data_IF_892028512138
#
_entry.id   IF_892028512138
#
_cell.length_a   1.000
_cell.length_b   1.000
_cell.length_c   1.000
_cell.angle_alpha   90.00
_cell.angle_beta   90.00
_cell.angle_gamma   90.00
#
_symmetry.space_group_name_H-M   'P 1'
#
loop_
_entity.id
_entity.type
_entity.pdbx_description
1 polymer ?
#
# COMPACT_ATOMS: atom_id res chain seq x y z
N UNK A 1 4.89 12.15 13.61
CA UNK A 1 4.67 11.17 13.01
C UNK A 1 3.90 11.54 11.96
N UNK A 2 4.89 11.27 10.70
CA UNK A 2 4.05 12.54 9.62
C UNK A 2 2.89 10.86 8.98
N UNK A 3 1.75 12.07 8.71
CA UNK A 3 0.58 11.29 8.05
C UNK A 3 0.49 11.25 6.40
N UNK A 4 0.61 10.67 6.06
CA UNK A 4 0.56 10.70 4.16
C UNK A 4 -0.95 11.50 4.19
N UNK A 5 -1.20 12.32 3.53
CA UNK A 5 -2.67 12.85 3.15
C UNK A 5 -2.71 14.37 4.51
N UNK A 6 -1.41 15.05 4.66
CA UNK A 6 -1.65 15.96 5.61
C UNK A 6 -1.63 17.30 4.28
N UNK A 7 -2.07 18.48 4.39
CA UNK A 7 -1.86 19.39 3.14
C UNK A 7 -3.38 19.88 2.74
N UNK A 8 -3.01 20.58 1.76
CA UNK A 8 -4.16 20.94 0.57
C UNK A 8 -5.06 19.89 -0.05
N UNK A 9 -4.57 18.86 -0.17
CA UNK A 9 -5.57 17.97 -0.67
C UNK A 9 -6.44 16.71 0.37
N UNK A 10 -6.30 17.62 1.17
CA UNK A 10 -6.51 16.37 2.77
C UNK A 10 -8.01 15.79 2.39
N UNK A 11 -8.59 17.25 2.98
CA UNK A 11 -10.31 16.91 2.42
C UNK A 11 -10.96 16.20 1.20
N UNK A 12 -10.05 16.55 0.23
CA UNK A 12 -10.30 16.09 -1.35
C UNK A 12 -10.32 14.25 -0.72
N UNK A 13 -9.22 14.25 -0.70
CA UNK A 13 -8.93 12.67 -0.06
C UNK A 13 -9.63 11.69 0.85
N UNK A 14 -9.99 12.59 1.80
CA UNK A 14 -10.77 11.91 2.90
C UNK A 14 -11.90 11.85 2.46
N UNK A 15 -12.08 12.94 1.83
CA UNK A 15 -13.94 12.21 0.70
C UNK A 15 -13.36 11.33 -0.26
N UNK A 16 -12.67 11.09 -0.89
CA UNK A 16 -12.78 9.93 -2.20
C UNK A 16 -12.07 9.03 -0.94
N UNK A 17 -11.58 8.77 0.10
CA UNK A 17 -11.95 7.51 0.81
C UNK A 17 -12.88 6.79 1.92
N UNK A 18 -13.62 7.82 2.34
CA UNK A 18 -15.00 7.83 2.92
C UNK A 18 -16.16 7.80 1.78
N UNK A 19 -16.16 7.64 0.63
CA UNK A 19 -17.52 8.23 -0.15
C UNK A 19 -17.36 7.53 -1.47
N UNK A 20 -16.59 6.80 -1.43
CA UNK A 20 -16.06 5.99 -2.70
C UNK A 20 -17.05 5.71 -3.75
N UNK A 21 -18.29 5.44 -3.26
CA UNK A 21 -19.50 4.24 -3.79
C UNK A 21 -20.21 5.04 -4.28
N UNK A 22 -20.41 6.45 -3.85
CA UNK A 22 -21.17 7.83 -4.13
C UNK A 22 -20.75 8.47 -5.15
N UNK A 23 -19.49 8.53 -5.29
CA UNK A 23 -18.42 9.13 -5.95
C UNK A 23 -18.00 8.96 -7.76
N UNK A 24 -18.56 7.26 -7.76
CA UNK A 24 -18.26 6.54 -9.00
C UNK A 24 -16.68 6.63 -9.66
N UNK A 25 -16.04 6.89 -8.48
CA UNK A 25 -14.64 6.71 -8.88
C UNK A 25 -13.36 5.31 -8.05
N UNK A 26 -12.86 5.16 -9.03
CA UNK A 26 -11.57 3.69 -8.24
C UNK A 26 -10.80 5.09 -8.34
N UNK A 27 -9.86 4.29 -6.29
CA UNK A 27 -8.86 5.19 -6.30
C UNK A 27 -7.78 4.07 -6.49
N UNK A 28 -6.50 4.01 -6.42
CA UNK A 28 -5.16 2.89 -5.99
C UNK A 28 -4.14 4.39 -5.50
N UNK A 29 -4.11 3.34 -4.29
CA UNK A 29 -2.21 4.00 -3.63
C UNK A 29 -1.55 2.84 -2.78
N UNK A 30 -0.52 3.54 -3.52
CA UNK A 30 0.52 2.71 -3.54
C UNK A 30 1.82 3.43 -2.10
N UNK A 31 1.67 3.25 -0.81
CA UNK A 31 2.56 4.10 -0.18
C UNK A 31 4.06 2.62 0.19
N UNK A 32 4.82 3.74 0.42
CA UNK A 32 5.94 3.01 0.54
C UNK A 32 6.01 2.36 2.24
N UNK A 33 5.22 3.34 3.10
CA UNK A 33 4.71 2.86 4.70
C UNK A 33 3.34 2.72 4.58
N UNK A 34 2.68 1.76 4.58
CA UNK A 34 1.16 1.80 4.68
C UNK A 34 1.13 1.99 6.27
N UNK A 35 1.90 2.58 7.44
CA UNK A 35 1.78 3.22 8.40
C UNK A 35 1.07 4.71 8.82
N UNK A 36 1.94 5.34 7.58
CA UNK A 36 1.42 6.72 7.27
C UNK A 36 0.01 6.91 6.85
N UNK A 37 -0.46 5.44 6.32
CA UNK A 37 -2.09 6.18 6.05
C UNK A 37 -3.15 6.10 7.14
N UNK A 38 -3.86 7.21 6.88
CA UNK A 38 -4.80 7.36 7.47
C UNK A 38 -5.32 5.83 7.92
N UNK A 39 -5.73 5.82 8.69
CA UNK A 39 -6.58 4.02 9.42
C UNK A 39 -7.79 3.89 8.39
N UNK A 40 -8.33 5.49 8.10
CA UNK A 40 -9.52 4.47 7.29
C UNK A 40 -9.48 4.31 5.52
N UNK A 41 -8.27 4.71 5.54
CA UNK A 41 -7.85 3.99 3.99
C UNK A 41 -7.47 2.34 4.17
N UNK A 42 -6.93 1.97 5.31
CA UNK A 42 -7.04 0.56 5.18
C UNK A 42 -8.60 -0.08 5.03
N UNK A 43 -9.66 0.54 6.30
CA UNK A 43 -10.21 -0.15 6.31
C UNK A 43 -11.62 0.04 4.95
N UNK A 44 -11.32 0.96 4.18
CA UNK A 44 -12.24 0.99 2.91
C UNK A 44 -11.87 0.61 2.08
N UNK A 45 -10.46 0.06 1.39
CA UNK A 45 -10.26 -0.56 0.80
C UNK A 45 -10.70 -2.34 0.41
N UNK A 46 -11.38 -2.32 -0.72
CA UNK A 46 -12.21 -3.26 -1.24
C UNK A 46 -10.85 -4.54 -1.65
N UNK A 47 -9.83 -3.90 -1.90
CA UNK A 47 -8.66 -4.60 -2.36
C UNK A 47 -7.36 -4.05 -2.09
N UNK A 48 -6.30 -5.20 -0.88
CA UNK A 48 -5.29 -4.90 -0.52
C UNK A 48 -3.96 -5.62 -1.26
N UNK A 49 -2.94 -4.93 -1.85
CA UNK A 49 -2.06 -5.25 -2.04
C UNK A 49 -0.78 -5.66 -1.35
N UNK A 50 -0.18 -6.75 -0.52
CA UNK A 50 0.72 -6.48 0.52
C UNK A 50 1.85 -7.00 0.39
N UNK A 51 3.14 -6.35 -0.31
CA UNK A 51 4.36 -6.94 -1.08
C UNK A 51 4.79 -6.88 0.44
N UNK A 52 6.74 -7.81 0.35
CA UNK A 52 6.90 -7.53 1.58
C UNK A 52 7.26 -6.15 2.60
N UNK A 53 7.27 -6.44 3.83
CA UNK A 53 6.86 -5.77 4.92
C UNK A 53 7.94 -6.23 6.06
N UNK A 54 9.13 -5.48 6.58
CA UNK A 54 9.89 -5.88 7.19
C UNK A 54 9.95 -4.68 8.20
N UNK A 55 9.39 -3.56 7.97
CA UNK A 55 9.34 -2.18 9.07
C UNK A 55 7.98 -3.35 10.32
N UNK A 56 8.11 -3.57 11.37
CA UNK A 56 7.23 -3.80 12.12
C UNK A 56 5.97 -2.98 12.70
N UNK A 57 6.51 -1.76 12.62
CA UNK A 57 5.62 -0.39 12.68
C UNK A 57 4.36 -0.70 11.77
N UNK A 58 4.61 -0.66 10.42
CA UNK A 58 3.87 -1.06 9.00
C UNK A 58 3.46 -2.02 9.37
N UNK A 59 4.26 -2.93 9.81
CA UNK A 59 2.91 -4.88 9.95
C UNK A 59 1.75 -4.51 10.94
N UNK A 60 2.37 -4.31 11.43
CA UNK A 60 1.30 -3.38 13.44
C UNK A 60 0.24 -2.49 12.32
N UNK A 61 0.58 -1.41 11.66
CA UNK A 61 -0.33 -0.48 11.11
C UNK A 61 -1.15 -1.43 10.35
N UNK A 62 -0.93 -2.47 9.31
CA UNK A 62 -1.55 -3.25 8.44
C UNK A 62 -2.66 -3.86 9.13
N UNK A 63 -2.38 -4.86 9.78
CA UNK A 63 -2.48 -5.80 10.83
C UNK A 63 -3.87 -5.29 11.44
N UNK A 64 -3.44 -3.88 12.62
CA UNK A 64 -4.66 -3.06 13.24
C UNK A 64 -6.29 -3.61 12.55
N UNK A 65 -6.28 -3.27 10.66
CA UNK A 65 -7.22 -3.26 10.36
C UNK A 65 -7.77 -4.60 9.59
N UNK A 66 -6.68 -5.77 9.81
CA UNK A 66 -7.03 -7.08 9.64
C UNK A 66 -8.44 -7.39 9.52
N UNK A 67 -8.89 -7.91 8.42
CA UNK A 67 -10.50 -8.62 8.33
C UNK A 67 -10.38 -9.87 9.29
N UNK A 68 -11.63 -9.67 9.89
CA UNK A 68 -11.67 -10.81 10.66
C UNK A 68 -12.18 -12.25 9.87
N UNK A 69 -12.09 -12.57 8.70
CA UNK A 69 -12.33 -13.77 7.90
C UNK A 69 -10.96 -14.32 7.57
N UNK A 70 -10.16 -13.36 7.95
CA UNK A 70 -8.62 -14.02 7.86
C UNK A 70 -8.18 -15.41 8.59
N UNK A 71 -9.03 -15.24 9.92
CA UNK A 71 -8.61 -16.44 10.57
C UNK A 71 -7.62 -16.72 11.28
N UNK A 72 -6.25 -16.02 11.07
CA UNK A 72 -4.73 -16.25 10.96
C UNK A 72 -4.51 -14.37 11.44
N UNK A 73 -3.62 -14.59 12.15
CA UNK A 73 -2.58 -13.41 12.38
C UNK A 73 -2.25 -12.42 11.01
N UNK A 74 -2.17 -11.22 10.31
CA UNK A 74 -1.95 -11.30 9.32
C UNK A 74 -0.46 -10.97 9.16
N UNK A 75 0.35 -10.42 10.30
CA UNK A 75 1.66 -10.85 10.52
C UNK A 75 2.38 -11.97 9.82
N UNK A 76 1.64 -12.81 10.58
CA UNK A 76 2.40 -14.51 10.35
C UNK A 76 2.22 -14.57 8.49
N UNK A 77 1.40 -13.92 7.71
CA UNK A 77 1.08 -14.23 6.58
C UNK A 77 1.75 -13.33 5.69
N UNK A 78 2.30 -12.12 5.86
CA UNK A 78 2.92 -10.80 5.04
C UNK A 78 3.75 -11.93 4.44
N UNK A 79 4.39 -11.85 3.18
CA UNK A 79 5.00 -12.18 2.48
C UNK A 79 6.97 -11.72 3.03
N UNK A 80 7.98 -12.53 2.74
CA UNK A 80 9.20 -11.97 3.44
C UNK A 80 10.30 -12.12 1.71
N UNK A 81 9.75 -12.53 0.56
CA UNK A 81 10.55 -11.97 -0.75
C UNK A 81 10.01 -11.06 -1.39
N UNK A 82 11.12 -10.63 -2.20
CA UNK A 82 11.17 -9.83 -3.42
C UNK A 82 10.25 -10.57 -4.23
N UNK A 83 9.13 -9.61 -5.14
CA UNK A 83 8.05 -10.02 -5.59
C UNK A 83 6.99 -11.33 -5.48
N UNK A 84 7.05 -11.47 -3.94
CA UNK A 84 6.27 -12.16 -3.59
C UNK A 84 4.59 -11.19 -3.08
N UNK A 85 3.54 -11.20 -3.31
CA UNK A 85 2.62 -10.46 -2.17
C UNK A 85 1.74 -11.10 -1.85
N UNK A 86 0.54 -10.72 -2.06
CA UNK A 86 -0.28 -10.72 -0.52
C UNK A 86 -1.93 -10.33 -1.04
N UNK A 87 -2.70 -10.56 -1.77
CA UNK A 87 -4.07 -9.98 -1.06
C UNK A 87 -5.12 -10.41 -0.75
N UNK A 88 -5.39 -9.05 -0.17
CA UNK A 88 -6.78 -9.54 0.89
C UNK A 88 -8.34 -8.78 -0.42
N UNK A 89 -8.97 -9.76 -0.35
CA UNK A 89 -10.12 -9.15 -1.31
C UNK A 89 -11.59 -9.22 -0.33
N UNK A 90 -11.98 -8.10 0.04
CA UNK A 90 -13.01 -8.00 1.60
C UNK A 90 -13.93 -8.12 0.32
N UNK A 91 -14.19 -8.63 -0.77
CA UNK A 91 -15.52 -8.06 -1.70
C UNK A 91 -15.65 -10.15 -1.34
N UNK A 92 -14.92 -10.73 -1.85
CA UNK A 92 -14.66 -12.27 -2.10
C UNK A 92 -14.36 -12.75 -0.41
N UNK A 93 -14.31 -11.84 0.19
CA UNK A 93 -13.89 -12.55 1.76
C UNK A 93 -12.65 -13.79 1.10
N UNK A 94 -11.52 -13.09 0.86
CA UNK A 94 -10.51 -14.77 0.30
C UNK A 94 -8.84 -13.57 0.49
N UNK A 95 -8.22 -14.48 0.71
CA UNK A 95 -6.86 -14.25 0.44
C UNK A 95 -5.95 -14.88 -0.36
N UNK A 96 -5.45 -14.42 -1.16
CA UNK A 96 -4.70 -15.00 -2.33
C UNK A 96 -2.99 -14.50 -2.07
N UNK A 97 -1.80 -15.69 -1.98
CA UNK A 97 -0.45 -15.34 -2.32
C UNK A 97 -0.38 -15.33 -3.89
N UNK A 98 0.61 -14.50 -4.21
CA UNK A 98 0.91 -14.23 -5.98
C UNK A 98 2.18 -13.98 -6.03
N UNK A 99 2.81 -14.34 -7.22
CA UNK A 99 4.14 -13.68 -7.31
C UNK A 99 3.80 -12.81 -8.65
N UNK A 100 4.78 -11.54 -8.38
CA UNK A 100 4.50 -10.48 -9.38
C UNK A 100 5.64 -10.45 -9.76
N UNK A 101 5.44 -10.57 -11.44
CA UNK A 101 6.72 -10.33 -12.77
C UNK A 101 7.47 -9.37 -12.49
N UNK A 102 8.80 -8.98 -12.77
CA UNK A 102 9.32 -8.26 -12.94
C UNK A 102 8.88 -7.54 -14.33
N UNK A 103 8.69 -5.55 -13.58
CA UNK A 103 7.79 -5.48 -14.96
C UNK A 103 8.97 -4.92 -15.89
N UNK A 104 8.99 -5.17 -17.20
CA UNK A 104 10.07 -4.95 -18.34
C UNK A 104 9.76 -3.26 -18.32
N UNK A 105 10.39 -2.32 -18.19
CA UNK A 105 10.30 -1.00 -18.30
C UNK A 105 11.52 -0.18 -18.63
N UNK A 106 11.40 0.60 -19.91
CA UNK A 106 12.70 1.71 -19.86
C UNK A 106 12.98 2.76 -18.72
N UNK A 107 12.03 3.41 -17.96
CA UNK A 107 12.06 3.72 -16.86
C UNK A 107 12.64 3.05 -15.58
N UNK A 108 14.03 2.47 -15.70
CA UNK A 108 13.99 2.02 -14.68
C UNK A 108 13.84 3.08 -13.56
N UNK A 109 12.98 2.97 -12.58
CA UNK A 109 12.99 3.79 -11.46
C UNK A 109 14.48 4.12 -10.54
N UNK A 110 14.77 5.13 -11.30
CA UNK A 110 16.53 6.05 -11.06
C UNK A 110 16.35 6.48 -9.41
N UNK A 111 16.84 5.40 -8.28
CA UNK A 111 17.00 6.56 -7.12
C UNK A 111 18.19 7.63 -8.33
N UNK A 112 17.84 9.23 -8.31
CA UNK A 112 18.79 10.25 -8.66
C UNK A 112 20.14 9.87 -7.88
N UNK A 113 20.72 9.95 -8.68
CA UNK A 113 22.50 9.66 -7.91
C UNK A 113 22.84 10.76 -8.11
N UNK A 114 23.21 11.77 -7.13
CA UNK A 114 23.71 12.93 -6.71
C UNK A 114 24.83 12.94 -7.80
N UNK A 115 25.57 12.11 -8.26
CA UNK A 115 26.77 12.27 -8.91
C UNK A 115 26.88 12.36 -9.88
N UNK A 116 25.02 12.30 -10.56
CA UNK A 116 24.73 12.74 -12.43
C UNK A 116 24.73 13.96 -12.79
N UNK A 117 25.23 14.92 -11.65
CA UNK A 117 25.34 16.31 -11.56
C UNK A 117 26.58 16.57 -11.24
N UNK A 118 27.47 15.50 -11.81
CA UNK A 118 29.01 16.24 -11.66
C UNK A 118 29.44 15.58 -13.28
N UNK A 119 29.53 15.63 -14.06
CA UNK A 119 30.16 15.96 -15.01
C UNK A 119 30.45 17.91 -14.98
N UNK A 120 31.60 17.66 -14.72
CA UNK A 120 32.25 19.13 -15.12
C UNK A 120 32.62 19.11 -17.05
N UNK A 121 32.32 20.39 -17.16
CA UNK A 121 32.77 20.68 -18.89
C UNK A 121 34.04 20.10 -19.46
#
# INVERSE_FOLDING_TARGET
>A
MAVCFDGIAADTLKTLLTRRRASGVSTVIAPQRPGALPAVAASQSDIRIIHCLTAGSDVRALAASGPVYLGVDLASIIPNRLGEALIIDDIAEAVRHFWVRKRDTSHGGASLRISDKLQPS
#
